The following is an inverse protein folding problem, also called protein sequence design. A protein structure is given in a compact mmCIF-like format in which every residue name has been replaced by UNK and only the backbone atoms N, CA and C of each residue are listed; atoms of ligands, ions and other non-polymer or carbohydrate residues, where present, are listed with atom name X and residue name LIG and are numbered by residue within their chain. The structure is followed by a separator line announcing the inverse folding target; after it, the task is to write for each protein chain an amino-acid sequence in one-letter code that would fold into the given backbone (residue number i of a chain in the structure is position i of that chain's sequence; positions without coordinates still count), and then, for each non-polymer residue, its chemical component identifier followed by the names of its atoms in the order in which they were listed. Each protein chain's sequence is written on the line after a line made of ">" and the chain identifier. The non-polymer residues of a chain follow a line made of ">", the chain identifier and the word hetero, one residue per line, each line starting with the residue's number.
data_IF_066278220618
#
_entry.id   IF_066278220618
#
_cell.length_a   1.000
_cell.length_b   1.000
_cell.length_c   1.000
_cell.angle_alpha   90.00
_cell.angle_beta   90.00
_cell.angle_gamma   90.00
#
_symmetry.space_group_name_H-M   'P 1'
#
loop_
_entity.id
_entity.type
_entity.pdbx_description
1 polymer ?
#
# COMPACT_ATOMS: atom_id res chain seq x y z
N UNK A 1 -23.98 17.92 5.82
CA UNK A 1 -24.05 16.33 6.01
C UNK A 1 -23.05 15.77 5.59
N UNK A 2 -21.74 14.86 6.64
CA UNK A 2 -20.97 14.33 5.66
C UNK A 2 -21.06 13.20 5.74
N UNK A 3 -20.48 12.68 4.51
CA UNK A 3 -21.25 11.22 4.10
C UNK A 3 -19.83 10.06 4.55
N UNK A 4 -19.92 9.29 5.08
CA UNK A 4 -19.27 8.03 5.99
C UNK A 4 -19.71 7.21 4.38
N UNK A 5 -18.32 7.14 3.61
CA UNK A 5 -18.48 6.43 2.53
C UNK A 5 -17.35 6.50 1.24
N UNK A 6 -16.37 7.28 1.49
CA UNK A 6 -15.37 6.92 0.66
C UNK A 6 -13.84 7.22 1.21
N UNK A 7 -12.84 6.04 1.40
CA UNK A 7 -11.93 5.98 1.62
C UNK A 7 -11.24 6.25 0.59
N UNK A 8 -10.51 7.44 0.14
CA UNK A 8 -10.15 8.23 -0.83
C UNK A 8 -8.83 6.77 -1.08
N UNK A 9 -8.97 5.86 -2.42
CA UNK A 9 -7.57 5.60 -2.86
C UNK A 9 -6.80 6.65 -2.85
N UNK A 10 -6.46 7.46 -3.38
CA UNK A 10 -5.59 8.68 -2.61
C UNK A 10 -5.05 8.79 -1.76
N UNK A 11 -5.56 9.03 -0.31
CA UNK A 11 -5.10 9.10 0.86
C UNK A 11 -4.36 7.60 1.53
N UNK A 12 -4.76 6.48 0.99
CA UNK A 12 -4.40 5.06 1.37
C UNK A 12 -2.78 5.27 0.53
N UNK A 13 -2.39 5.84 -0.81
CA UNK A 13 -1.45 5.91 -1.74
C UNK A 13 -0.35 7.00 -0.88
N UNK A 14 -0.94 8.05 -0.41
CA UNK A 14 -0.33 8.99 0.30
C UNK A 14 0.40 8.52 1.47
N UNK A 15 -0.58 7.73 2.25
CA UNK A 15 -0.10 7.18 3.42
C UNK A 15 0.90 5.76 3.60
N UNK A 16 0.49 5.26 2.59
CA UNK A 16 1.96 4.02 2.34
C UNK A 16 2.95 5.03 1.65
N UNK A 17 2.89 5.75 1.12
CA UNK A 17 4.39 6.63 0.31
C UNK A 17 5.46 7.39 1.44
N UNK A 18 4.44 8.07 2.58
CA UNK A 18 5.03 8.95 3.62
C UNK A 18 5.60 7.91 4.64
N UNK A 19 5.12 6.62 4.54
CA UNK A 19 5.89 5.77 5.40
C UNK A 19 7.02 4.97 5.26
N UNK A 20 6.94 4.74 3.73
CA UNK A 20 8.40 5.10 3.38
C UNK A 20 9.59 5.38 3.25
N UNK A 21 8.95 6.80 3.39
CA UNK A 21 9.70 8.36 2.83
C UNK A 21 10.34 8.03 4.52
N UNK A 22 9.09 7.71 5.40
CA UNK A 22 9.78 8.47 7.12
C UNK A 22 11.02 6.88 7.22
N UNK A 23 11.07 5.48 6.62
CA UNK A 23 11.94 4.99 6.95
C UNK A 23 13.38 4.77 5.87
N UNK A 24 13.31 6.25 5.45
CA UNK A 24 14.84 6.22 4.67
C UNK A 24 15.05 6.36 3.48
N UNK A 25 14.27 5.51 3.23
CA UNK A 25 14.53 4.76 1.60
C UNK A 25 14.39 5.97 0.57
N UNK A 26 15.17 6.33 -0.07
CA UNK A 26 15.12 7.20 -0.97
C UNK A 26 15.53 6.84 -2.72
N UNK A 27 13.72 6.39 -3.00
CA UNK A 27 13.83 5.45 -4.19
C UNK A 27 12.89 5.98 -4.80
N UNK A 28 12.46 5.83 -5.98
CA UNK A 28 11.73 6.26 -6.78
C UNK A 28 10.09 4.98 -6.99
N UNK A 29 8.55 5.39 -6.10
CA UNK A 29 8.24 5.17 -5.58
C UNK A 29 7.02 4.68 -6.72
N UNK A 30 6.37 3.63 -6.79
CA UNK A 30 5.16 3.07 -8.08
C UNK A 30 4.22 2.97 -6.56
N UNK A 31 3.02 2.83 -6.65
CA UNK A 31 1.72 2.56 -6.04
C UNK A 31 0.93 2.19 -7.00
N UNK A 32 0.51 1.07 -6.39
CA UNK A 32 -0.51 0.31 -7.46
C UNK A 32 -1.84 -0.25 -6.65
N UNK A 33 -2.62 -0.34 -6.76
CA UNK A 33 -3.81 -1.03 -6.00
C UNK A 33 -4.43 -2.56 -6.84
N UNK A 34 -4.14 -3.64 -6.09
CA UNK A 34 -4.72 -5.06 -7.13
C UNK A 34 -6.29 -4.99 -6.17
N UNK A 35 -6.89 -5.95 -7.04
CA UNK A 35 -7.74 -6.65 -7.03
C UNK A 35 -7.44 -7.76 -5.28
N UNK A 36 -6.32 -8.61 -5.79
CA UNK A 36 -6.21 -9.67 -5.15
C UNK A 36 -4.27 -9.76 -4.81
N UNK A 37 -3.72 -10.21 -4.02
CA UNK A 37 -2.38 -10.37 -3.61
C UNK A 37 -2.44 -11.93 -4.66
N UNK A 38 -1.09 -11.87 -5.59
CA UNK A 38 -0.04 -12.99 -6.43
C UNK A 38 0.04 -13.46 -4.78
N UNK A 39 -0.29 -14.92 -4.86
CA UNK A 39 0.41 -16.36 -3.69
C UNK A 39 1.63 -16.55 -3.75
N UNK A 40 2.69 -15.72 -4.84
CA UNK A 40 3.96 -16.24 -4.99
C UNK A 40 4.35 -14.94 -4.16
N UNK A 41 3.71 -13.86 -3.46
CA UNK A 41 4.49 -12.74 -2.23
C UNK A 41 4.86 -13.47 -1.66
N UNK A 42 6.37 -13.53 -1.10
CA UNK A 42 7.44 -13.63 0.08
C UNK A 42 7.01 -12.94 1.33
N UNK A 43 6.78 -11.76 1.08
CA UNK A 43 6.48 -10.42 2.33
C UNK A 43 5.12 -10.00 2.19
N UNK A 44 4.32 -10.12 3.06
CA UNK A 44 3.12 -9.20 2.41
C UNK A 44 3.13 -8.73 4.41
N UNK A 45 2.52 -7.40 4.21
CA UNK A 45 2.77 -6.49 5.32
C UNK A 45 1.24 -6.06 5.47
N UNK A 46 0.71 -5.53 6.82
CA UNK A 46 -0.31 -5.48 6.98
C UNK A 46 -0.48 -3.76 7.48
N UNK A 47 -1.22 -3.09 7.33
CA UNK A 47 -1.91 -1.93 8.13
C UNK A 47 -3.26 -1.75 8.19
N UNK A 48 -3.15 -0.64 9.12
CA UNK A 48 -5.27 -0.06 9.59
C UNK A 48 -4.53 0.95 9.68
N UNK A 49 -5.27 1.21 8.38
CA UNK A 49 -5.72 3.16 7.62
C UNK A 49 -7.04 3.34 7.99
N UNK A 50 -7.68 3.99 8.93
CA UNK A 50 -9.19 4.70 9.39
C UNK A 50 -9.66 4.17 8.88
N UNK A 51 -9.83 2.42 9.73
CA UNK A 51 -10.40 1.50 10.16
C UNK A 51 -10.65 0.54 9.10
N UNK A 52 -9.79 0.40 8.04
CA UNK A 52 -9.92 -0.36 6.97
C UNK A 52 -8.12 -1.08 6.99
N UNK A 53 -8.37 -2.42 7.23
CA UNK A 53 -7.23 -2.90 7.00
C UNK A 53 -6.39 -3.21 4.99
N UNK A 54 -5.54 -3.04 5.10
CA UNK A 54 -4.75 -2.95 4.30
C UNK A 54 -3.16 -3.99 4.02
N UNK A 55 -3.13 -4.80 2.95
CA UNK A 55 -2.34 -5.65 3.11
C UNK A 55 -1.69 -4.96 1.56
N UNK A 56 -0.35 -4.95 1.90
CA UNK A 56 0.45 -4.25 1.03
C UNK A 56 2.04 -5.31 0.73
N UNK A 57 2.74 -5.57 -0.69
CA UNK A 57 4.06 -5.62 -0.27
C UNK A 57 4.89 -4.68 -1.37
N UNK A 58 6.03 -4.69 -1.46
CA UNK A 58 7.23 -4.01 -2.41
C UNK A 58 7.67 -5.43 -3.31
N UNK A 59 8.25 -4.61 -4.51
CA UNK A 59 9.18 -4.98 -5.47
C UNK A 59 10.08 -4.31 -5.63
N UNK A 60 11.39 -4.33 -4.86
CA UNK A 60 12.45 -3.79 -5.29
C UNK A 60 13.24 -4.34 -6.12
N UNK A 61 13.50 -2.95 -7.20
CA UNK A 61 14.35 -2.90 -8.36
C UNK A 61 15.43 -2.24 -7.75
N UNK A 62 16.53 -2.69 -7.32
CA UNK A 62 17.79 -2.74 -6.75
C UNK A 62 18.76 -2.23 -7.77
N UNK A 63 18.61 -2.06 -9.04
CA UNK A 63 19.44 -2.06 -10.90
C UNK A 63 19.36 -0.14 -10.67
N UNK A 64 17.76 0.33 -10.99
CA UNK A 64 17.33 1.29 -11.29
C UNK A 64 16.51 2.14 -9.58
N UNK A 65 17.25 1.74 -8.84
CA UNK A 65 16.69 2.44 -7.21
C UNK A 65 15.27 2.95 -7.36
N UNK A 66 14.43 1.45 -7.99
CA UNK A 66 12.82 1.75 -8.05
C UNK A 66 12.42 0.73 -6.76
N UNK A 67 11.19 1.18 -6.29
CA UNK A 67 10.29 0.00 -5.91
C UNK A 67 9.04 0.87 -5.70
N UNK A 68 8.33 -0.51 -6.12
CA UNK A 68 6.81 -0.71 -6.54
C UNK A 68 5.88 -1.01 -5.63
N UNK A 69 5.34 -0.61 -5.14
CA UNK A 69 4.35 -0.70 -3.54
C UNK A 69 3.17 -1.33 -4.66
N UNK A 70 2.71 -2.53 -3.92
CA UNK A 70 1.06 -2.89 -4.20
C UNK A 70 0.02 -3.53 -3.18
N UNK A 71 -1.44 -3.25 -3.28
CA UNK A 71 -1.82 -2.99 -1.94
C UNK A 71 -3.29 -3.66 -2.12
N UNK A 72 -4.00 -3.90 -1.37
CA UNK A 72 -4.83 -4.57 -1.06
C UNK A 72 -6.22 -4.25 -0.24
N UNK A 73 -7.33 -3.78 -0.66
CA UNK A 73 -8.40 -3.71 1.18
C UNK A 73 -8.43 -5.31 1.25
N UNK A 74 -8.58 -5.73 2.32
CA UNK A 74 -8.56 -6.74 3.00
C UNK A 74 -10.38 -6.36 2.97
N UNK A 75 -10.60 -7.13 2.48
CA UNK A 75 -12.13 -7.38 2.97
C UNK A 75 -12.80 -8.40 3.88
N UNK A 76 -11.92 -9.08 4.87
CA UNK A 76 -12.62 -10.28 5.95
C UNK A 76 -12.60 -9.50 6.95
N UNK A 77 -12.32 -8.05 7.47
CA UNK A 77 -12.67 -7.43 8.35
C UNK A 77 -13.77 -6.79 8.96
N UNK A 78 -14.83 -7.32 7.69
CA UNK A 78 -16.48 -6.40 8.11
C UNK A 78 -17.16 -7.15 9.35
#
# INVERSE_FOLDING_TARGET
>A
MFIFGKMDILGIEEILLAYHKVTGINREYSITMLKELPLDVKEVRSVCINKSYIQFYEEIEIEHNKSAIYWVLDSHFN
#
